data_IF_061991239578
#
_entry.id   IF_061991239578
#
_cell.length_a   1.000
_cell.length_b   1.000
_cell.length_c   1.000
_cell.angle_alpha   90.00
_cell.angle_beta   90.00
_cell.angle_gamma   90.00
#
_symmetry.space_group_name_H-M   'P 1'
#
loop_
_entity.id
_entity.type
_entity.pdbx_description
1 polymer ?
#
# COMPACT_ATOMS: atom_id res chain seq x y z
N UNK A 1 -13.15 30.45 64.57
CA UNK A 1 -12.92 30.86 63.17
C UNK A 1 -11.94 30.35 62.77
N UNK A 2 -12.14 28.32 61.78
CA UNK A 2 -11.26 27.97 61.48
C UNK A 2 -12.02 27.20 60.10
N UNK A 3 -11.45 27.93 58.96
CA UNK A 3 -11.62 27.75 57.40
C UNK A 3 -11.02 26.72 57.31
N UNK A 4 -11.55 25.46 56.92
CA UNK A 4 -11.58 24.00 56.69
C UNK A 4 -11.59 23.92 55.07
N UNK A 5 -10.52 24.19 54.23
CA UNK A 5 -9.92 23.96 52.96
C UNK A 5 -10.71 22.84 52.33
N UNK A 6 -11.19 23.27 51.37
CA UNK A 6 -11.99 21.72 49.90
C UNK A 6 -10.60 21.95 49.52
N UNK A 7 -10.14 21.06 49.08
CA UNK A 7 -9.50 20.24 48.14
C UNK A 7 -10.18 19.64 47.33
N UNK A 8 -10.31 20.78 46.28
CA UNK A 8 -11.02 20.33 44.97
C UNK A 8 -9.67 19.37 44.33
N UNK A 9 -10.03 17.81 43.79
CA UNK A 9 -9.25 17.42 42.72
C UNK A 9 -9.76 17.68 40.53
N UNK A 10 -9.40 18.66 40.89
CA UNK A 10 -9.28 18.89 39.28
C UNK A 10 -8.65 18.04 38.77
N UNK A 11 -10.24 16.98 37.90
CA UNK A 11 -9.86 15.65 36.92
C UNK A 11 -9.09 16.43 35.55
N UNK A 12 -8.11 16.31 35.39
CA UNK A 12 -7.64 16.95 33.85
C UNK A 12 -7.94 15.50 32.96
N UNK A 13 -8.98 16.10 32.81
CA UNK A 13 -9.84 15.59 30.82
C UNK A 13 -8.50 15.89 30.16
N UNK A 14 -7.41 14.67 29.87
CA UNK A 14 -6.75 14.57 28.40
C UNK A 14 -7.48 14.45 27.54
N UNK A 15 -7.98 15.55 26.76
CA UNK A 15 -7.92 15.85 25.27
C UNK A 15 -6.53 15.19 24.39
N UNK A 16 -6.45 14.23 24.40
CA UNK A 16 -5.71 13.46 23.57
C UNK A 16 -5.51 14.06 22.00
N UNK A 17 -4.80 15.14 21.50
CA UNK A 17 -4.09 15.40 20.64
C UNK A 17 -3.99 14.68 19.72
N UNK A 18 -5.16 14.09 18.55
CA UNK A 18 -4.57 13.47 17.45
C UNK A 18 -4.14 13.81 16.16
N UNK A 19 -2.65 13.82 16.72
CA UNK A 19 -2.06 13.99 14.97
C UNK A 19 -2.02 13.51 14.05
N UNK A 20 -2.61 14.45 13.11
CA UNK A 20 -2.63 14.03 11.72
C UNK A 20 -1.84 14.09 10.68
N UNK A 21 -1.25 13.61 10.12
CA UNK A 21 0.22 13.68 8.91
C UNK A 21 -0.62 12.91 7.74
N UNK A 22 -0.83 14.34 6.93
CA UNK A 22 -0.90 14.08 5.66
C UNK A 22 0.54 13.39 4.64
N UNK A 23 0.64 12.34 4.15
CA UNK A 23 1.46 12.02 3.24
C UNK A 23 0.73 12.03 1.49
N UNK A 24 1.95 12.88 0.81
CA UNK A 24 1.45 12.66 -0.31
C UNK A 24 2.23 11.49 -1.13
N UNK A 25 1.70 10.46 -1.86
CA UNK A 25 1.95 9.51 -2.59
C UNK A 25 3.04 9.67 -4.12
N UNK A 26 4.09 9.55 -4.48
CA UNK A 26 4.77 9.83 -5.37
C UNK A 26 5.06 8.54 -6.49
N UNK A 27 4.80 7.87 -7.30
CA UNK A 27 5.13 6.91 -8.04
C UNK A 27 5.81 7.13 -8.77
N UNK A 28 6.79 6.51 -8.80
CA UNK A 28 8.40 6.88 -10.25
C UNK A 28 7.67 6.14 -11.09
N UNK A 29 7.70 7.25 -11.85
CA UNK A 29 8.11 7.19 -13.56
C UNK A 29 8.78 6.13 -14.07
N UNK A 30 8.37 5.57 -15.46
CA UNK A 30 9.39 4.81 -15.83
C UNK A 30 9.16 5.18 -17.68
N UNK A 31 9.88 5.58 -19.16
CA UNK A 31 9.45 5.46 -19.99
C UNK A 31 9.11 3.82 -20.45
N UNK A 32 7.57 4.24 -21.15
CA UNK A 32 7.34 3.34 -21.58
C UNK A 32 8.06 3.25 -23.25
N UNK A 33 8.96 2.31 -23.48
CA UNK A 33 9.17 2.55 -25.12
C UNK A 33 8.35 2.98 -26.35
N UNK A 34 7.05 2.41 -26.09
CA UNK A 34 6.42 2.98 -26.57
C UNK A 34 5.65 4.30 -26.43
N UNK A 35 6.07 5.47 -26.53
CA UNK A 35 5.52 6.90 -26.11
C UNK A 35 4.82 7.10 -24.76
N UNK A 36 6.34 8.76 -24.12
CA UNK A 36 5.52 9.72 -23.37
C UNK A 36 4.64 9.32 -22.04
N UNK A 37 4.12 7.93 -21.83
CA UNK A 37 3.38 6.86 -21.20
C UNK A 37 4.22 6.64 -19.53
N UNK A 38 4.51 7.08 -18.68
CA UNK A 38 5.17 7.31 -17.51
C UNK A 38 3.83 6.38 -16.74
N UNK A 39 4.01 4.92 -16.33
CA UNK A 39 3.35 3.86 -15.36
C UNK A 39 4.27 3.54 -14.70
N UNK A 40 4.21 3.32 -13.50
CA UNK A 40 4.76 2.40 -11.76
C UNK A 40 5.05 0.86 -12.69
N UNK A 41 6.15 0.71 -12.52
CA UNK A 41 6.76 -0.45 -12.60
C UNK A 41 5.97 -1.89 -12.81
N UNK A 42 5.24 -1.51 -11.25
CA UNK A 42 4.27 -3.01 -11.21
C UNK A 42 3.29 -2.94 -11.93
N UNK A 43 2.83 -1.78 -12.47
CA UNK A 43 1.63 -2.09 -12.59
C UNK A 43 1.87 -2.08 -14.45
N UNK A 44 2.88 -2.42 -14.73
CA UNK A 44 2.96 -2.95 -16.50
C UNK A 44 3.36 -4.74 -16.35
N UNK A 45 3.31 -5.58 -15.19
CA UNK A 45 3.53 -6.69 -14.75
C UNK A 45 2.77 -7.37 -16.09
N UNK A 46 3.17 -8.89 -16.67
CA UNK A 46 3.00 -9.44 -17.38
C UNK A 46 2.65 -11.13 -16.49
N UNK A 47 2.48 -12.51 -16.85
CA UNK A 47 2.50 -12.98 -16.57
C UNK A 47 1.92 -14.13 -17.79
N UNK A 48 3.07 -15.40 -18.12
CA UNK A 48 2.64 -15.90 -19.21
C UNK A 48 2.77 -14.93 -20.16
N UNK A 49 2.98 -13.98 -20.63
CA UNK A 49 3.31 -13.31 -21.66
C UNK A 49 2.17 -12.10 -22.17
N UNK A 50 1.41 -12.07 -20.82
CA UNK A 50 -0.01 -11.65 -20.78
C UNK A 50 -0.13 -10.52 -19.53
N UNK A 51 -0.31 -9.28 -20.35
CA UNK A 51 -0.61 -8.13 -19.26
C UNK A 51 -1.29 -8.83 -17.71
N UNK A 52 -1.39 -8.27 -16.47
CA UNK A 52 -1.13 -9.25 -15.24
C UNK A 52 -2.84 -8.96 -14.76
N UNK A 53 -2.84 -7.36 -15.35
CA UNK A 53 -4.35 -6.78 -15.64
C UNK A 53 -5.46 -6.95 -16.13
N UNK A 54 -5.12 -7.81 -17.14
CA UNK A 54 -6.08 -8.51 -18.28
C UNK A 54 -6.20 -9.95 -17.47
N UNK A 55 -5.31 -10.43 -17.29
CA UNK A 55 -5.30 -11.55 -16.27
C UNK A 55 -6.60 -11.73 -14.97
N UNK A 56 -6.20 -10.44 -13.96
CA UNK A 56 -6.93 -10.06 -13.09
C UNK A 56 -8.06 -9.02 -13.19
N UNK A 57 -8.66 -8.91 -14.58
CA UNK A 57 -9.72 -8.35 -15.63
C UNK A 57 -10.71 -9.09 -15.27
N UNK A 58 -10.22 -9.98 -16.03
CA UNK A 58 -11.22 -11.82 -16.38
C UNK A 58 -11.89 -12.63 -15.61
N UNK A 59 -10.61 -12.64 -13.85
CA UNK A 59 -10.92 -13.48 -12.78
C UNK A 59 -12.26 -12.43 -12.29
N UNK A 60 -11.92 -10.74 -12.70
CA UNK A 60 -12.99 -9.97 -11.63
C UNK A 60 -14.61 -10.29 -12.41
N UNK A 61 -14.56 -10.89 -14.07
CA UNK A 61 -15.59 -10.89 -14.92
C UNK A 61 -15.86 -9.92 -15.72
N UNK A 62 -14.89 -9.74 -16.61
CA UNK A 62 -14.41 -8.81 -17.59
C UNK A 62 -15.21 -7.22 -17.46
N UNK A 63 -16.18 -6.93 -16.71
CA UNK A 63 -17.07 -5.79 -16.53
C UNK A 63 -16.62 -4.49 -15.24
N UNK A 64 -14.98 -4.31 -15.24
CA UNK A 64 -14.42 -3.86 -14.17
C UNK A 64 -15.10 -2.43 -14.23
N UNK A 65 -15.12 -1.97 -14.91
CA UNK A 65 -15.47 -0.05 -15.04
C UNK A 65 -14.94 0.87 -13.82
N UNK A 66 -14.08 -0.31 -12.86
CA UNK A 66 -13.59 0.31 -11.38
C UNK A 66 -12.39 -0.62 -10.85
N UNK A 67 -11.80 0.09 -10.19
CA UNK A 67 -10.64 -0.88 -9.25
C UNK A 67 -10.56 -0.19 -7.92
N UNK A 68 -10.05 -1.04 -6.97
CA UNK A 68 -9.79 -0.24 -5.97
C UNK A 68 -7.92 -0.11 -6.16
N UNK A 69 -7.55 1.12 -4.87
CA UNK A 69 -6.26 1.56 -4.93
C UNK A 69 -6.17 1.35 -3.19
N UNK A 70 -5.55 0.32 -3.00
CA UNK A 70 -4.80 -0.28 -1.48
C UNK A 70 -3.64 0.56 -0.89
N UNK A 71 -4.07 1.36 -0.08
CA UNK A 71 -2.77 1.82 0.65
C UNK A 71 -2.35 1.24 2.13
N UNK A 72 -1.64 0.40 2.35
CA UNK A 72 -1.19 -0.14 4.05
C UNK A 72 -0.11 0.34 4.54
N UNK A 73 0.18 0.88 5.89
CA UNK A 73 0.82 1.39 6.58
C UNK A 73 1.41 -0.27 7.33
N UNK A 74 2.68 -0.30 6.96
CA UNK A 74 3.24 -1.86 7.19
C UNK A 74 4.08 -1.15 8.87
N UNK A 75 3.93 -1.99 10.02
CA UNK A 75 5.01 -2.07 11.02
C UNK A 75 5.53 -3.32 10.84
N UNK A 76 6.68 -3.05 11.82
CA UNK A 76 7.04 -4.19 12.08
C UNK A 76 7.72 -4.12 13.51
N UNK A 77 8.01 -5.21 14.23
CA UNK A 77 8.61 -5.03 15.58
C UNK A 77 9.63 -5.37 15.97
N UNK A 78 10.70 -4.63 15.30
CA UNK A 78 12.33 -5.46 15.24
C UNK A 78 13.32 -3.92 15.35
N UNK A 79 14.16 -4.33 16.18
CA UNK A 79 15.39 -3.11 16.28
C UNK A 79 16.21 -3.14 14.41
N UNK A 80 16.38 -3.63 13.57
CA UNK A 80 16.54 -3.93 12.40
C UNK A 80 15.72 -3.23 11.40
N UNK A 81 15.95 -2.34 10.70
CA UNK A 81 15.64 -2.18 9.69
C UNK A 81 15.65 -2.84 8.01
N UNK A 82 14.78 -3.06 7.53
CA UNK A 82 14.60 -3.77 6.43
C UNK A 82 15.60 -2.77 5.38
N UNK A 83 15.86 -3.58 4.32
CA UNK A 83 16.34 -3.02 3.27
C UNK A 83 15.28 -2.18 2.12
N UNK A 84 15.66 -1.29 1.09
CA UNK A 84 15.25 -0.70 0.44
C UNK A 84 14.34 -1.44 -0.79
N UNK A 85 14.91 -2.81 -1.06
CA UNK A 85 14.53 -4.11 -2.12
C UNK A 85 13.11 -4.75 -1.73
N UNK A 86 12.95 -4.71 -2.59
CA UNK A 86 11.33 -5.47 -2.06
C UNK A 86 11.21 -6.95 -2.21
N UNK A 87 12.51 -7.35 -2.50
CA UNK A 87 13.47 -9.06 -2.00
C UNK A 87 13.58 -9.02 -0.61
N UNK A 88 14.47 -7.68 -0.14
CA UNK A 88 14.74 -7.58 1.29
C UNK A 88 14.16 -7.10 2.09
N UNK A 89 13.09 -6.01 1.62
CA UNK A 89 11.89 -6.45 2.95
C UNK A 89 10.57 -7.61 2.72
N UNK A 90 10.61 -8.24 1.66
CA UNK A 90 9.90 -9.59 2.10
C UNK A 90 10.62 -10.81 2.90
N UNK A 91 12.14 -10.65 2.33
CA UNK A 91 12.49 -11.78 3.24
C UNK A 91 13.03 -11.48 4.72
N UNK A 92 13.10 -10.08 5.09
CA UNK A 92 12.79 -9.58 6.34
C UNK A 92 11.65 -9.69 7.07
N UNK A 93 10.26 -9.38 6.54
CA UNK A 93 9.07 -9.89 6.95
C UNK A 93 8.79 -11.33 6.80
N UNK A 94 9.75 -12.44 6.97
CA UNK A 94 9.06 -13.41 6.62
C UNK A 94 8.94 -14.50 8.08
N UNK A 95 7.82 -15.15 8.14
CA UNK A 95 7.18 -15.42 9.67
C UNK A 95 8.34 -16.28 10.23
N UNK A 96 7.87 -15.27 11.42
CA UNK A 96 8.78 -16.11 12.93
C UNK A 96 10.11 -14.88 13.76
N UNK A 97 10.59 -14.08 12.07
CA UNK A 97 11.56 -13.20 13.16
C UNK A 97 11.35 -12.16 12.72
N UNK A 98 10.31 -10.95 12.01
CA UNK A 98 9.75 -9.87 12.42
C UNK A 98 8.14 -9.92 11.67
N UNK A 99 7.21 -9.10 12.40
CA UNK A 99 5.78 -9.13 12.28
C UNK A 99 5.60 -8.53 11.92
N UNK A 100 5.86 -8.19 10.31
CA UNK A 100 5.24 -7.38 9.76
C UNK A 100 3.46 -7.23 9.35
N UNK A 101 2.93 -6.48 10.02
CA UNK A 101 1.03 -6.02 9.44
C UNK A 101 0.96 -5.16 9.32
N UNK A 102 -0.08 -4.90 8.16
CA UNK A 102 -0.54 -3.41 7.91
C UNK A 102 -1.28 -3.30 9.53
N UNK A 103 -0.57 -2.11 10.16
CA UNK A 103 -1.28 -1.29 11.04
C UNK A 103 -2.52 -0.36 10.56
N UNK A 104 -2.42 -0.03 9.68
CA UNK A 104 -3.84 1.24 9.10
C UNK A 104 -3.85 0.46 7.44
N UNK A 105 -4.91 1.20 7.01
CA UNK A 105 -5.30 0.64 5.37
C UNK A 105 -6.59 1.86 5.05
N UNK A 106 -5.56 2.59 3.97
CA UNK A 106 -6.96 3.38 2.93
C UNK A 106 -6.95 2.91 1.78
N UNK A 107 -8.21 2.82 1.16
CA UNK A 107 -8.55 2.48 0.15
C UNK A 107 -9.14 3.68 -0.79
N UNK A 108 -9.16 3.55 -1.70
CA UNK A 108 -10.05 4.72 -2.66
C UNK A 108 -10.26 3.95 -4.11
N UNK A 109 -11.46 4.04 -4.07
CA UNK A 109 -12.32 3.72 -5.73
C UNK A 109 -12.40 4.31 -6.65
N UNK A 110 -11.50 3.99 -7.63
CA UNK A 110 -11.38 4.60 -8.74
C UNK A 110 -11.46 4.18 -10.05
N UNK A 111 -12.31 5.00 -10.95
CA UNK A 111 -13.02 4.17 -12.45
C UNK A 111 -11.94 4.16 -13.21
N UNK A 112 -11.86 3.54 -13.96
CA UNK A 112 -10.56 2.73 -15.26
C UNK A 112 -12.02 3.31 -16.50
N UNK A 113 -11.20 4.58 -17.17
CA UNK A 113 -11.87 4.84 -18.18
C UNK A 113 -12.43 4.04 -19.27
N UNK A 114 -12.85 4.26 -20.11
CA UNK A 114 -13.55 3.87 -21.35
C UNK A 114 -12.58 3.70 -22.32
N UNK A 115 -12.01 2.84 -23.35
CA UNK A 115 -11.46 3.14 -24.28
C UNK A 115 -9.73 2.88 -23.89
N UNK A 116 -9.09 2.97 -24.70
CA UNK A 116 -7.30 2.72 -24.94
C UNK A 116 -7.23 1.32 -24.39
N UNK A 117 -5.76 1.31 -24.28
CA UNK A 117 -4.87 0.04 -24.17
C UNK A 117 -5.21 -0.26 -22.26
N UNK A 118 -5.50 -1.39 -21.92
CA UNK A 118 -5.40 -1.57 -20.48
C UNK A 118 -4.32 -0.79 -19.61
N UNK A 119 -3.14 -0.96 -19.97
CA UNK A 119 -1.86 0.00 -19.78
C UNK A 119 -2.42 1.51 -19.40
N UNK A 120 -2.83 2.12 -21.17
CA UNK A 120 -3.40 3.12 -20.85
C UNK A 120 -4.30 3.73 -19.96
N UNK A 121 -5.21 3.09 -19.52
CA UNK A 121 -6.64 2.83 -18.85
C UNK A 121 -5.89 3.12 -17.30
N UNK A 122 -5.11 2.75 -16.95
CA UNK A 122 -4.53 2.65 -15.79
C UNK A 122 -3.03 3.72 -15.25
N UNK A 123 -3.06 3.40 -16.41
CA UNK A 123 -1.99 5.09 -16.25
C UNK A 123 -2.67 6.78 -15.98
N UNK A 124 -3.90 6.63 -16.77
CA UNK A 124 -4.52 7.49 -16.20
C UNK A 124 -5.43 7.65 -15.15
N UNK A 125 -6.02 6.65 -15.07
CA UNK A 125 -6.26 6.45 -13.03
C UNK A 125 -5.35 6.64 -11.87
N UNK A 126 -4.29 6.26 -12.43
CA UNK A 126 -3.09 6.37 -11.48
C UNK A 126 -2.26 7.77 -11.57
N UNK A 127 -2.43 8.74 -12.81
CA UNK A 127 -2.53 9.93 -12.98
C UNK A 127 -3.54 10.76 -12.26
N UNK A 128 -4.72 10.18 -12.09
CA UNK A 128 -6.01 11.08 -10.93
C UNK A 128 -5.54 10.87 -9.43
N UNK A 129 -4.72 9.78 -9.01
CA UNK A 129 -4.28 9.99 -7.51
C UNK A 129 -3.08 9.97 -7.76
N UNK A 130 -1.79 10.47 -8.37
CA UNK A 130 -0.62 10.75 -7.99
C UNK A 130 -1.11 12.17 -7.39
N UNK A 131 0.03 12.37 -6.65
CA UNK A 131 -0.24 14.04 -5.59
C UNK A 131 -1.04 14.12 -4.85
N UNK A 132 -2.04 13.06 -4.61
CA UNK A 132 -3.53 12.96 -3.92
C UNK A 132 -3.16 12.83 -2.42
N UNK A 133 -2.98 13.27 -1.29
CA UNK A 133 -2.79 13.30 -0.11
C UNK A 133 -3.41 11.57 -0.04
N UNK A 134 -2.43 10.58 0.46
CA UNK A 134 -2.98 9.08 1.54
C UNK A 134 -3.33 9.92 2.93
N UNK A 135 -4.42 10.03 3.07
CA UNK A 135 -4.68 10.71 4.59
C UNK A 135 -5.06 9.02 5.35
N UNK A 136 -3.75 9.01 6.28
CA UNK A 136 -3.63 7.70 7.11
C UNK A 136 -4.19 8.53 8.50
N UNK A 137 -4.86 8.23 9.32
CA UNK A 137 -5.22 8.65 10.22
C UNK A 137 -4.70 8.16 11.41
N UNK A 138 -4.01 8.55 12.65
CA UNK A 138 -3.47 8.28 13.73
C UNK A 138 -2.25 7.45 13.63
N UNK A 139 -1.20 7.85 12.68
CA UNK A 139 -0.08 7.27 12.61
C UNK A 139 0.95 7.23 13.34
N UNK A 140 1.37 6.08 14.32
CA UNK A 140 2.34 6.15 15.13
C UNK A 140 4.17 6.59 14.68
N UNK A 141 4.19 7.36 15.40
CA UNK A 141 5.81 7.83 15.53
C UNK A 141 6.93 6.77 15.74
N UNK A 142 6.56 5.80 14.35
CA UNK A 142 6.94 4.41 14.47
C UNK A 142 7.97 3.94 13.12
N UNK A 143 8.52 3.60 13.03
CA UNK A 143 9.56 3.13 11.39
C UNK A 143 8.19 2.56 10.68
N UNK A 144 7.92 2.50 9.66
CA UNK A 144 6.88 2.14 8.30
C UNK A 144 7.41 1.99 7.14
N UNK A 145 6.85 1.13 6.68
CA UNK A 145 6.99 0.93 5.05
C UNK A 145 5.21 1.50 4.60
N UNK A 146 5.55 2.16 3.28
CA UNK A 146 4.36 2.43 3.18
C UNK A 146 3.87 1.33 1.65
N UNK A 147 2.40 0.77 1.44
CA UNK A 147 2.34 -0.42 0.97
C UNK A 147 1.32 0.36 0.08
N UNK A 148 1.62 0.12 -1.32
CA UNK A 148 0.21 0.60 -1.98
C UNK A 148 0.30 -1.17 -3.02
N UNK A 149 -1.38 -0.99 -3.26
CA UNK A 149 -1.36 -2.11 -4.59
C UNK A 149 -2.79 -1.78 -5.35
N UNK A 150 -3.30 -2.11 -6.10
CA UNK A 150 -4.38 -2.32 -6.66
C UNK A 150 -5.19 -3.52 -7.18
N UNK A 151 -6.09 -3.40 -7.10
CA UNK A 151 -6.93 -4.48 -7.25
C UNK A 151 -8.48 -4.14 -7.74
N UNK A 152 -9.02 -5.43 -8.93
CA UNK A 152 -10.49 -5.57 -8.76
C UNK A 152 -11.26 -5.46 -8.13
N UNK A 153 -10.57 -6.46 -6.76
CA UNK A 153 -11.49 -6.33 -5.87
C UNK A 153 -12.49 -5.30 -5.01
N UNK A 154 -14.07 -5.02 -4.58
CA UNK A 154 -14.41 -4.09 -4.70
C UNK A 154 -13.63 -3.13 -3.63
N UNK A 155 -13.64 -1.80 -3.33
CA UNK A 155 -12.81 -1.28 -1.77
C UNK A 155 -13.40 -0.90 -0.76
N UNK A 156 -15.03 -1.81 -0.94
CA UNK A 156 -16.05 -1.91 0.35
C UNK A 156 -15.86 -3.28 1.14
N UNK A 157 -15.45 -3.89 0.21
CA UNK A 157 -14.52 -5.72 0.67
C UNK A 157 -13.49 -5.46 1.78
N UNK A 158 -12.65 -4.43 1.28
CA UNK A 158 -11.31 -3.89 1.81
C UNK A 158 -10.97 -2.93 2.27
N UNK A 159 -12.36 -2.42 3.12
CA UNK A 159 -12.38 -1.28 3.75
C UNK A 159 -11.86 -1.61 5.30
N UNK A 160 -10.98 -1.46 6.41
CA UNK A 160 -11.03 -2.31 7.58
C UNK A 160 -12.44 -1.61 8.41
N UNK A 161 -13.15 -0.58 7.85
CA UNK A 161 -14.38 0.01 8.73
C UNK A 161 -13.58 0.20 10.35
N UNK A 162 -15.20 0.49 10.94
CA UNK A 162 -14.73 1.56 12.42
C UNK A 162 -14.26 0.63 13.27
N UNK A 163 -14.41 -0.93 12.77
CA UNK A 163 -13.62 -2.02 14.48
C UNK A 163 -12.27 -2.29 13.73
N UNK A 164 -11.54 -2.20 14.89
CA UNK A 164 -10.38 -2.68 15.07
C UNK A 164 -10.31 -4.33 14.54
N UNK A 165 -10.60 -4.79 13.85
CA UNK A 165 -10.66 -6.18 13.36
C UNK A 165 -8.91 -6.44 12.47
N UNK A 166 -8.71 -7.23 12.44
CA UNK A 166 -7.50 -7.51 11.45
C UNK A 166 -7.29 -7.00 10.27
N UNK A 167 -6.81 -6.46 9.63
CA UNK A 167 -7.08 -5.90 8.50
C UNK A 167 -6.65 -6.82 7.42
N UNK A 168 -8.21 -7.02 6.74
CA UNK A 168 -8.49 -8.27 6.01
C UNK A 168 -7.55 -8.91 5.00
N UNK A 169 -7.45 -10.19 4.54
CA UNK A 169 -6.28 -10.37 3.45
C UNK A 169 -7.78 -9.95 2.02
N UNK A 170 -6.76 -9.95 1.34
CA UNK A 170 -7.64 -9.61 -0.52
C UNK A 170 -7.44 -10.99 -1.10
N UNK A 171 -8.26 -10.96 -2.67
CA UNK A 171 -8.01 -12.22 -3.35
C UNK A 171 -6.53 -11.29 -4.36
N UNK A 172 -5.84 -12.00 -3.98
CA UNK A 172 -4.82 -12.08 -4.94
C UNK A 172 -4.83 -12.48 -6.37
N UNK A 173 -5.89 -13.13 -6.90
CA UNK A 173 -5.96 -13.20 -8.08
C UNK A 173 -6.50 -11.98 -8.70
N UNK A 174 -7.19 -11.20 -7.97
CA UNK A 174 -8.02 -9.72 -8.52
C UNK A 174 -6.56 -9.04 -8.43
N UNK A 175 -5.24 -8.35 -7.99
CA UNK A 175 -4.59 -7.67 -7.95
C UNK A 175 -3.67 -7.71 -9.44
N UNK A 176 -3.76 -6.27 -9.60
CA UNK A 176 -2.60 -5.96 -10.90
C UNK A 176 -1.52 -5.07 -10.86
N UNK A 177 -1.62 -4.80 -9.43
CA UNK A 177 -0.35 -3.87 -9.51
C UNK A 177 -0.09 -3.73 -7.75
N UNK A 178 1.59 -3.24 -7.79
CA UNK A 178 1.97 -3.32 -6.37
C UNK A 178 3.11 -2.41 -6.14
N UNK A 179 3.65 -1.87 -5.01
CA UNK A 179 4.92 -1.27 -5.04
C UNK A 179 4.90 -0.88 -3.61
N UNK A 180 6.32 -0.33 -2.83
CA UNK A 180 6.65 -0.10 -1.56
C UNK A 180 7.56 1.14 -1.63
N UNK A 181 7.05 1.65 -0.45
CA UNK A 181 8.59 2.76 -0.08
C UNK A 181 9.89 1.93 0.09
N UNK A 182 11.12 2.78 0.43
CA UNK A 182 11.72 2.55 1.40
C UNK A 182 10.95 2.53 2.55
N UNK A 183 11.81 2.21 3.71
CA UNK A 183 11.27 2.54 5.27
C UNK A 183 11.32 3.70 5.82
N UNK A 184 10.60 4.47 6.13
CA UNK A 184 10.42 5.82 6.66
C UNK A 184 9.75 5.80 8.28
N UNK A 185 10.41 7.09 8.60
CA UNK A 185 9.84 7.77 9.55
C UNK A 185 8.63 8.97 9.82
N UNK A 186 7.98 8.04 9.95
CA UNK A 186 5.98 9.69 9.33
C UNK A 186 6.29 11.06 10.13
N UNK A 187 7.10 10.72 11.37
CA UNK A 187 6.92 11.58 12.11
C UNK A 187 7.70 13.06 11.70
N UNK A 188 8.85 12.35 10.34
CA UNK A 188 9.82 13.41 10.55
C UNK A 188 9.27 13.59 8.45
N UNK A 189 8.41 12.91 8.02
CA UNK A 189 7.77 13.42 6.63
C UNK A 189 7.30 14.29 6.71
N UNK A 190 7.70 15.66 6.03
CA UNK A 190 7.13 16.64 5.70
C UNK A 190 7.29 16.67 3.93
N UNK A 191 6.39 15.79 3.21
CA UNK A 191 6.29 16.25 1.76
C UNK A 191 5.95 14.99 1.11
N UNK A 192 6.68 13.84 0.44
CA UNK A 192 5.86 13.18 -1.05
C UNK A 192 6.93 11.83 -0.43
N UNK A 193 6.31 10.75 -0.26
CA UNK A 193 6.96 9.00 -0.38
C UNK A 193 6.59 8.91 -1.54
N UNK A 194 8.13 8.52 -1.71
CA UNK A 194 8.02 7.96 -3.22
C UNK A 194 7.96 6.32 -3.28
N UNK A 195 7.03 6.25 -3.90
CA UNK A 195 6.78 4.58 -3.98
C UNK A 195 7.44 4.12 -5.38
N UNK A 196 7.76 2.55 -5.09
CA UNK A 196 8.71 1.74 -6.32
C UNK A 196 8.12 0.66 -6.30
N UNK A 197 8.28 -0.34 -7.77
CA UNK A 197 8.12 -0.99 -7.36
C UNK A 197 9.84 -2.06 -8.16
N UNK A 198 10.46 -2.39 -7.66
CA UNK A 198 11.85 -2.99 -7.92
C UNK A 198 11.75 -4.06 -8.72
N UNK A 199 11.35 -4.00 -10.00
CA UNK A 199 11.23 -5.27 -11.02
C UNK A 199 11.03 -4.45 -12.47
N UNK A 200 12.29 -4.62 -12.93
CA UNK A 200 13.30 -4.68 -14.29
C UNK A 200 12.56 -5.70 -14.92
N UNK A 201 12.42 -6.66 -14.98
CA UNK A 201 11.72 -7.78 -15.51
C UNK A 201 9.87 -7.72 -16.16
N UNK A 202 9.58 -7.45 -17.25
CA UNK A 202 8.14 -7.40 -17.44
C UNK A 202 7.22 -8.40 -16.89
N UNK A 203 8.14 -9.81 -16.77
CA UNK A 203 7.08 -10.70 -15.85
C UNK A 203 7.35 -10.96 -14.77
N UNK A 204 6.63 -10.01 -13.84
CA UNK A 204 6.93 -9.69 -12.72
C UNK A 204 5.57 -9.90 -11.80
N UNK A 205 4.66 -10.72 -12.52
CA UNK A 205 3.03 -10.86 -12.01
C UNK A 205 3.12 -11.78 -10.50
N UNK A 206 4.82 -12.56 -10.26
CA UNK A 206 4.95 -13.39 -9.02
C UNK A 206 4.83 -12.24 -7.83
N UNK A 207 5.56 -11.30 -8.21
CA UNK A 207 6.68 -9.88 -7.07
C UNK A 207 5.38 -9.15 -6.94
N UNK A 208 4.17 -8.57 -8.14
CA UNK A 208 3.27 -8.43 -7.93
C UNK A 208 2.27 -8.91 -6.54
N UNK A 209 2.12 -10.52 -6.97
CA UNK A 209 1.61 -10.88 -6.15
C UNK A 209 1.86 -11.38 -4.31
N UNK A 210 3.19 -11.83 -4.42
CA UNK A 210 3.78 -11.55 -3.31
C UNK A 210 4.10 -10.24 -2.43
N UNK A 211 3.76 -8.98 -3.31
CA UNK A 211 4.18 -7.53 -2.82
C UNK A 211 2.76 -7.67 -2.35
N UNK A 212 1.61 -7.75 -2.73
CA UNK A 212 0.07 -7.33 -2.08
C UNK A 212 0.11 -8.49 -0.63
N UNK A 213 0.95 -9.46 -0.67
CA UNK A 213 0.35 -10.49 0.04
C UNK A 213 0.31 -10.12 1.63
N UNK A 214 -0.72 -10.65 2.35
CA UNK A 214 -0.37 -10.33 3.93
C UNK A 214 0.47 -11.34 4.78
N UNK A 215 0.50 -12.45 4.09
CA UNK A 215 1.71 -13.35 4.47
C UNK A 215 2.77 -13.13 3.87
N UNK A 216 3.81 -12.09 4.16
CA UNK A 216 4.73 -12.26 3.58
C UNK A 216 5.65 -13.17 3.29
N UNK A 217 5.56 -14.05 4.53
CA UNK A 217 6.37 -15.42 4.69
C UNK A 217 6.38 -16.02 3.67
N UNK A 218 5.08 -16.86 3.35
CA UNK A 218 4.84 -17.66 2.52
C UNK A 218 5.25 -17.44 0.85
N UNK A 219 5.11 -15.95 0.40
CA UNK A 219 5.56 -15.75 -0.67
C UNK A 219 6.94 -15.45 -0.88
N UNK A 220 7.99 -15.30 0.29
CA UNK A 220 9.61 -14.92 0.24
C UNK A 220 9.91 -16.55 -0.31
N UNK A 221 9.58 -17.78 0.02
CA UNK A 221 9.67 -18.57 -0.56
C UNK A 221 9.39 -18.69 -2.04
N UNK A 222 8.65 -17.79 -2.51
CA UNK A 222 8.17 -18.50 -4.30
C UNK A 222 8.51 -17.25 -4.96
N UNK A 223 9.55 -16.39 -4.60
CA UNK A 223 10.41 -15.56 -5.12
C UNK A 223 12.02 -16.29 -5.26
N UNK A 224 12.37 -16.49 -6.79
CA UNK A 224 13.55 -16.78 -6.54
C UNK A 224 15.02 -16.03 -6.26
N UNK A 225 15.65 -16.25 -4.70
CA UNK A 225 16.60 -15.41 -4.80
C UNK A 225 17.43 -15.02 -6.15
N UNK A 226 17.64 -13.68 -6.66
CA UNK A 226 17.85 -13.62 -7.79
C UNK A 226 20.08 -12.85 -7.23
#
# INVERSE_FOLDING_TARGET
MDSRSLFGVALLLGLGCSTYNKVSLEFADVPTGDGDVSVPHGFFCKVDGRPLAAVASEAAGEATGRACIVTDLIYWNSRQMPGCRPAELLNFCRKGENDCEPIRRGVVDVDLPDGGTFAERVAQTLATVRGKPAEVYDTPALPLVVRVFATFQPCADLDPGEAGDRISGHDQDLVFGCAYSCPVWLDDVRGEILLDLDSFDPECGRSVRACSSNDFAREADAVPAQ
#
